data_IF_166582029354
#
_entry.id   IF_166582029354
#
_cell.length_a   1.000
_cell.length_b   1.000
_cell.length_c   1.000
_cell.angle_alpha   90.00
_cell.angle_beta   90.00
_cell.angle_gamma   90.00
#
_symmetry.space_group_name_H-M   'P 1'
#
loop_
_entity.id
_entity.type
_entity.pdbx_description
1 polymer ?
#
# COMPACT_ATOMS: atom_id res chain seq x y z
N UNK A 1 4.08 43.61 -2.22
CA UNK A 1 4.74 43.06 -1.55
C UNK A 1 5.65 41.94 -2.61
N UNK A 2 6.76 41.43 -2.83
CA UNK A 2 7.07 40.95 -3.73
C UNK A 2 7.30 39.67 -2.87
N UNK A 3 6.54 38.17 -3.46
CA UNK A 3 6.88 37.16 -3.60
C UNK A 3 8.19 36.06 -3.60
N UNK A 4 8.98 36.87 -4.34
CA UNK A 4 10.26 36.47 -4.45
C UNK A 4 11.33 36.73 -3.75
N UNK A 5 11.64 35.26 -3.12
CA UNK A 5 12.98 35.10 -2.43
C UNK A 5 13.01 33.62 -2.18
N UNK A 6 13.56 33.04 -3.32
CA UNK A 6 14.03 31.76 -2.80
C UNK A 6 15.05 32.21 -1.33
N UNK A 7 14.50 30.96 -0.56
CA UNK A 7 14.63 31.76 0.89
C UNK A 7 16.29 32.04 0.83
N UNK A 8 16.36 33.35 1.04
CA UNK A 8 17.83 33.87 0.93
C UNK A 8 18.86 33.07 2.03
N UNK A 9 18.53 32.06 3.00
CA UNK A 9 19.18 30.82 3.25
C UNK A 9 19.58 30.04 2.16
N UNK A 10 19.19 29.80 1.36
CA UNK A 10 19.52 28.99 0.39
C UNK A 10 20.43 29.53 -0.75
N UNK A 11 20.28 30.81 -0.62
CA UNK A 11 21.30 31.60 -1.73
C UNK A 11 22.51 31.76 -1.10
N UNK A 12 22.35 31.82 0.35
CA UNK A 12 23.71 31.72 1.37
C UNK A 12 24.52 30.67 1.07
N UNK A 13 23.21 29.76 1.47
CA UNK A 13 23.69 28.44 1.86
C UNK A 13 25.03 28.07 0.02
N UNK A 14 23.96 28.03 -0.71
CA UNK A 14 24.86 27.86 -2.21
C UNK A 14 26.23 28.63 -2.62
N UNK A 15 26.56 29.73 -1.92
CA UNK A 15 27.81 30.16 -1.83
C UNK A 15 28.73 29.67 -1.04
N UNK A 16 27.66 28.91 0.53
CA UNK A 16 28.41 28.49 1.44
C UNK A 16 29.08 26.77 1.44
N UNK A 17 28.26 25.67 0.55
CA UNK A 17 28.03 24.81 0.16
C UNK A 17 27.85 24.48 1.53
N UNK A 18 26.86 24.23 2.10
CA UNK A 18 26.58 23.78 3.70
C UNK A 18 25.77 22.35 3.49
N UNK A 19 25.76 21.66 3.93
CA UNK A 19 25.19 20.02 4.15
C UNK A 19 23.61 20.05 3.61
N UNK A 20 22.68 20.61 4.42
CA UNK A 20 21.77 21.10 3.91
C UNK A 20 21.00 21.69 2.23
N UNK A 21 21.93 22.43 1.89
CA UNK A 21 22.14 22.58 0.39
C UNK A 21 22.58 21.63 -0.48
N UNK A 22 23.80 20.67 -0.32
CA UNK A 22 24.01 19.33 -0.68
C UNK A 22 23.07 18.05 -0.33
N UNK A 23 22.25 18.08 0.37
CA UNK A 23 20.97 16.47 0.88
C UNK A 23 19.72 17.89 0.21
N UNK A 24 19.46 19.07 -0.59
CA UNK A 24 18.33 19.32 -1.30
C UNK A 24 18.98 18.96 -2.68
N UNK A 25 19.96 19.19 -3.19
CA UNK A 25 20.49 19.03 -4.21
C UNK A 25 20.43 17.38 -4.86
N UNK A 26 21.55 16.37 -3.76
CA UNK A 26 21.54 14.84 -4.27
C UNK A 26 19.69 14.59 -4.27
N UNK A 27 19.20 15.33 -3.59
CA UNK A 27 17.61 14.73 -3.55
C UNK A 27 16.82 15.10 -5.27
N UNK A 28 17.39 16.58 -5.13
CA UNK A 28 16.70 16.87 -6.53
C UNK A 28 17.15 15.61 -7.56
N UNK A 29 18.93 15.56 -7.65
CA UNK A 29 19.48 15.04 -8.93
C UNK A 29 18.85 13.46 -9.22
N UNK A 30 18.33 12.76 -7.48
CA UNK A 30 17.32 11.39 -7.44
C UNK A 30 15.92 11.69 -7.77
N UNK A 31 15.99 12.76 -8.04
CA UNK A 31 14.17 12.72 -8.78
C UNK A 31 14.48 13.33 -10.18
N UNK A 32 15.74 13.67 -10.65
CA UNK A 32 15.85 13.62 -11.81
C UNK A 32 15.42 15.21 -12.16
N UNK A 33 15.25 16.01 -11.07
CA UNK A 33 14.51 17.45 -11.37
C UNK A 33 16.12 18.49 -11.03
N UNK A 34 16.80 18.11 -11.29
CA UNK A 34 18.29 19.00 -11.19
C UNK A 34 18.18 20.24 -12.05
N UNK A 35 17.43 20.29 -13.32
CA UNK A 35 17.37 20.90 -14.25
C UNK A 35 16.16 22.20 -13.91
N UNK A 36 15.90 22.02 -12.81
CA UNK A 36 14.72 23.05 -12.11
C UNK A 36 15.54 24.25 -11.17
N UNK A 37 16.39 24.05 -11.12
CA UNK A 37 17.50 24.74 -10.45
C UNK A 37 18.94 25.29 -11.61
N UNK A 38 19.25 24.77 -12.71
CA UNK A 38 19.91 25.27 -13.31
C UNK A 38 19.82 26.51 -14.46
N UNK A 39 18.32 26.90 -14.64
CA UNK A 39 18.26 28.15 -15.13
C UNK A 39 17.88 28.92 -14.18
N UNK A 40 18.78 30.10 -14.88
CA UNK A 40 18.19 31.71 -14.12
C UNK A 40 16.66 32.09 -13.96
N UNK A 41 16.04 31.12 -14.29
CA UNK A 41 14.31 31.38 -14.53
C UNK A 41 13.70 31.79 -13.04
N UNK A 42 13.09 32.29 -12.88
CA UNK A 42 12.17 32.63 -11.19
C UNK A 42 11.18 31.91 -10.69
N UNK A 43 11.38 30.63 -11.08
CA UNK A 43 10.75 29.19 -10.76
C UNK A 43 10.00 29.82 -9.37
N UNK A 44 9.02 29.53 -9.19
CA UNK A 44 8.25 29.55 -7.88
C UNK A 44 8.98 28.61 -6.78
N UNK A 45 9.50 28.89 -5.47
CA UNK A 45 9.95 27.81 -4.66
C UNK A 45 9.17 26.85 -4.30
N UNK A 46 7.62 27.31 -4.60
CA UNK A 46 6.30 25.90 -4.35
C UNK A 46 6.55 25.40 -5.52
N UNK A 47 6.65 25.38 -6.62
CA UNK A 47 6.46 24.58 -7.52
C UNK A 47 7.47 23.85 -7.57
N UNK A 48 8.90 24.12 -7.00
CA UNK A 48 10.10 22.97 -7.28
C UNK A 48 9.50 21.73 -5.90
N UNK A 49 9.20 22.59 -4.76
CA UNK A 49 8.64 21.84 -3.69
C UNK A 49 7.14 20.80 -4.08
N UNK A 50 6.27 21.03 -5.06
CA UNK A 50 5.51 20.52 -5.38
C UNK A 50 5.43 19.60 -6.37
N UNK A 51 7.03 19.53 -7.38
CA UNK A 51 7.48 18.68 -8.20
C UNK A 51 8.11 17.63 -7.41
N UNK A 52 8.68 17.99 -6.39
CA UNK A 52 9.79 17.00 -5.70
C UNK A 52 8.45 15.90 -4.43
N UNK A 53 8.09 16.63 -4.34
CA UNK A 53 6.98 15.53 -3.57
C UNK A 53 6.13 15.29 -4.58
N UNK A 54 5.80 15.63 -5.73
CA UNK A 54 4.89 14.19 -6.68
C UNK A 54 5.68 13.50 -7.14
N UNK A 55 7.01 13.94 -7.35
CA UNK A 55 8.34 12.68 -7.80
C UNK A 55 8.22 11.77 -6.91
N UNK A 56 8.40 12.12 -5.94
CA UNK A 56 8.69 11.31 -4.51
C UNK A 56 7.47 10.27 -4.53
N UNK A 57 6.50 10.51 -4.35
CA UNK A 57 5.25 10.16 -3.93
C UNK A 57 5.08 9.13 -5.11
N UNK A 58 5.48 9.09 -6.75
CA UNK A 58 5.02 8.45 -7.62
C UNK A 58 6.44 7.05 -7.54
N UNK A 59 7.48 7.40 -7.27
CA UNK A 59 8.49 6.77 -7.35
C UNK A 59 8.06 6.04 -5.55
N UNK A 60 7.54 5.95 -4.42
CA UNK A 60 7.37 5.20 -3.64
C UNK A 60 5.93 4.19 -4.16
N UNK A 61 4.68 4.62 -4.66
CA UNK A 61 3.80 4.21 -5.36
C UNK A 61 4.16 3.01 -6.15
N UNK A 62 5.12 3.75 -7.23
CA UNK A 62 5.81 2.43 -8.34
C UNK A 62 6.30 1.10 -7.23
N UNK A 63 6.80 1.84 -6.76
CA UNK A 63 7.70 0.79 -5.41
C UNK A 63 6.94 -0.07 -5.07
N UNK A 64 6.19 0.43 -3.88
CA UNK A 64 5.26 -0.21 -3.21
C UNK A 64 4.43 -1.28 -4.22
N UNK A 65 3.77 -1.16 -5.39
CA UNK A 65 2.96 -2.15 -6.02
C UNK A 65 3.51 -2.94 -6.62
N UNK A 66 4.75 -2.85 -6.78
CA UNK A 66 5.96 -3.73 -7.19
C UNK A 66 5.96 -4.79 -6.17
N UNK A 67 6.36 -4.22 -4.81
CA UNK A 67 6.78 -5.13 -3.44
C UNK A 67 5.25 -6.09 -3.59
N UNK A 68 4.29 -5.76 -3.49
CA UNK A 68 2.84 -5.99 -3.22
C UNK A 68 2.48 -7.42 -4.14
N UNK A 69 3.16 -6.82 -5.53
CA UNK A 69 2.46 -8.26 -6.93
C UNK A 69 3.61 -9.20 -6.21
N UNK A 70 4.59 -8.58 -5.96
CA UNK A 70 5.72 -9.87 -6.08
C UNK A 70 5.87 -10.39 -4.73
N UNK A 71 5.15 -10.28 -3.70
CA UNK A 71 5.03 -10.95 -2.73
C UNK A 71 4.05 -12.09 -2.62
N UNK A 72 4.52 -13.38 -2.05
CA UNK A 72 3.56 -14.50 -2.62
C UNK A 72 2.76 -14.98 -1.00
N UNK A 73 2.73 -14.39 -0.31
CA UNK A 73 1.71 -14.19 1.25
C UNK A 73 0.67 -13.22 0.60
N UNK A 74 0.92 -12.11 -0.11
CA UNK A 74 -0.51 -11.03 -0.59
C UNK A 74 -0.97 -11.56 -1.59
N UNK A 75 -1.18 -13.00 -1.75
CA UNK A 75 -2.28 -13.58 -2.52
C UNK A 75 -3.99 -12.58 -3.01
N UNK A 76 -4.16 -12.97 -2.09
CA UNK A 76 -5.96 -11.97 -2.21
C UNK A 76 -6.00 -10.26 -1.46
N UNK A 77 -4.85 -9.97 -0.86
CA UNK A 77 -4.21 -8.78 -0.25
C UNK A 77 -4.01 -7.82 -1.72
N UNK A 78 -3.56 -8.48 -2.54
CA UNK A 78 -2.96 -7.79 -3.74
C UNK A 78 -4.61 -7.42 -4.71
N UNK A 79 -5.35 -7.84 -4.80
CA UNK A 79 -6.30 -7.69 -5.64
C UNK A 79 -7.24 -7.04 -4.79
N UNK A 80 -7.47 -6.84 -3.16
CA UNK A 80 -7.99 -5.66 -2.60
C UNK A 80 -7.21 -4.31 -2.25
N UNK A 81 -6.15 -4.41 -2.72
CA UNK A 81 -5.77 -2.97 -2.52
C UNK A 81 -5.19 -2.85 -3.55
N UNK A 82 -4.94 -1.82 -4.22
CA UNK A 82 -5.17 -1.52 -6.02
C UNK A 82 -4.05 -0.32 -5.93
N UNK A 83 -4.95 0.80 -5.04
CA UNK A 83 -3.79 1.85 -4.75
C UNK A 83 -3.53 2.16 -3.10
N UNK A 84 -2.31 2.95 -3.11
CA UNK A 84 -1.83 3.22 -1.91
C UNK A 84 -2.82 4.63 -1.39
N UNK A 85 -3.73 3.98 -0.65
CA UNK A 85 -4.47 5.14 0.41
C UNK A 85 -5.07 4.51 1.13
N UNK A 86 -5.90 5.17 1.86
CA UNK A 86 -6.91 4.36 3.02
C UNK A 86 -7.94 3.88 2.12
N UNK A 87 -8.20 2.53 3.17
CA UNK A 87 -9.42 1.76 2.65
C UNK A 87 -10.50 2.65 2.95
N UNK A 88 -11.59 2.47 2.22
CA UNK A 88 -13.05 3.09 2.23
C UNK A 88 -13.69 2.40 3.56
N UNK A 89 -13.46 0.74 3.83
CA UNK A 89 -14.12 0.34 4.97
C UNK A 89 -13.37 0.63 6.15
N UNK A 90 -12.21 1.29 6.42
CA UNK A 90 -11.55 1.49 7.41
C UNK A 90 -12.31 3.03 7.80
N UNK A 91 -13.24 3.63 7.44
CA UNK A 91 -13.82 4.59 7.29
C UNK A 91 -15.48 4.38 7.77
N UNK A 92 -15.93 3.01 7.39
CA UNK A 92 -17.20 2.49 7.79
C UNK A 92 -16.99 2.85 9.23
N UNK A 93 -18.59 2.37 9.24
CA UNK A 93 -19.18 1.76 10.90
C UNK A 93 -19.18 0.61 10.94
N UNK A 94 -18.00 -0.21 11.18
CA UNK A 94 -17.97 -1.89 11.66
C UNK A 94 -18.23 -2.11 12.44
N UNK A 95 -18.85 -3.18 13.19
CA UNK A 95 -18.76 -3.99 14.21
C UNK A 95 -17.30 -4.05 15.00
N UNK A 96 -17.08 -4.29 15.86
CA UNK A 96 -15.83 -4.98 16.60
C UNK A 96 -15.61 -6.35 15.82
N UNK A 97 -16.44 -7.14 15.77
CA UNK A 97 -15.85 -8.34 15.04
C UNK A 97 -15.87 -8.17 13.71
N UNK A 98 -16.53 -7.54 13.26
CA UNK A 98 -16.30 -7.09 11.41
C UNK A 98 -14.86 -6.65 11.15
N UNK A 99 -14.37 -5.77 11.95
CA UNK A 99 -13.21 -4.77 12.26
C UNK A 99 -11.75 -6.37 12.10
N UNK A 100 -12.47 -6.90 13.38
CA UNK A 100 -11.42 -7.98 13.42
C UNK A 100 -10.92 -8.96 12.08
N UNK A 101 -11.72 -9.53 12.01
CA UNK A 101 -12.13 -10.38 10.86
C UNK A 101 -11.26 -9.71 9.37
N UNK A 102 -11.79 -8.37 9.02
CA UNK A 102 -11.36 -7.81 7.98
C UNK A 102 -9.69 -7.85 8.10
N UNK A 103 -9.48 -7.16 10.12
CA UNK A 103 -7.79 -7.22 9.48
C UNK A 103 -7.01 -8.10 9.85
N UNK A 104 -7.75 -9.61 9.95
CA UNK A 104 -7.15 -11.05 9.59
C UNK A 104 -6.80 -11.76 8.48
N UNK A 105 -7.96 -10.99 7.91
CA UNK A 105 -7.87 -11.07 5.87
C UNK A 105 -6.97 -10.33 5.67
N UNK A 106 -6.37 -8.98 5.88
CA UNK A 106 -5.74 -8.70 5.33
C UNK A 106 -3.75 -8.35 5.60
N UNK A 107 -3.87 -9.05 7.14
CA UNK A 107 -2.47 -9.39 8.11
C UNK A 107 -2.33 -10.79 7.34
N UNK A 108 -3.01 -11.51 6.58
CA UNK A 108 -3.13 -12.98 6.79
C UNK A 108 -3.02 -13.88 7.90
N UNK A 109 -3.67 -13.87 9.02
CA UNK A 109 -3.56 -14.52 10.13
C UNK A 109 -4.65 -15.22 10.73
N UNK A 110 -5.62 -15.28 9.29
CA UNK A 110 -6.69 -16.52 9.44
C UNK A 110 -6.20 -17.91 9.50
N UNK A 111 -6.63 -19.24 10.51
CA UNK A 111 -6.23 -20.56 10.01
C UNK A 111 -6.76 -21.37 9.14
N UNK A 112 -6.39 -20.90 8.15
CA UNK A 112 -6.66 -21.38 6.65
C UNK A 112 -5.77 -22.40 6.07
N UNK A 113 -6.20 -23.57 5.80
CA UNK A 113 -4.87 -24.63 5.81
C UNK A 113 -3.96 -24.25 5.05
N UNK A 114 -3.84 -23.62 3.53
CA UNK A 114 -2.76 -22.89 3.32
C UNK A 114 -1.69 -22.04 4.42
N UNK A 115 -2.19 -21.63 5.54
CA UNK A 115 -1.79 -20.90 6.36
C UNK A 115 -0.92 -21.56 7.74
N UNK A 116 -1.94 -22.79 7.62
CA UNK A 116 -1.87 -23.78 8.90
C UNK A 116 -0.74 -24.99 8.49
N UNK A 117 -1.07 -25.18 7.34
CA UNK A 117 0.13 -26.31 6.38
C UNK A 117 0.94 -25.80 6.11
N UNK A 118 1.49 -24.79 5.96
CA UNK A 118 2.97 -24.31 5.74
C UNK A 118 4.02 -24.81 5.96
N UNK A 119 3.85 -24.87 7.28
CA UNK A 119 5.57 -25.39 7.63
C UNK A 119 5.42 -26.84 7.74
N UNK A 120 4.04 -28.05 7.05
CA UNK A 120 4.04 -29.28 6.72
C UNK A 120 4.71 -29.63 5.41
N UNK A 121 4.87 -30.92 5.47
CA UNK A 121 5.11 -31.35 4.29
C UNK A 121 3.86 -31.70 3.57
N UNK A 122 2.98 -30.90 3.44
CA UNK A 122 1.19 -31.13 2.68
C UNK A 122 1.35 -30.08 1.31
N UNK A 123 1.71 -30.21 0.70
CA UNK A 123 1.82 -29.49 -1.00
C UNK A 123 0.62 -28.39 -0.92
N UNK A 124 0.68 -27.73 -1.37
CA UNK A 124 -0.32 -26.33 -1.24
C UNK A 124 -1.69 -26.57 -1.96
N UNK A 125 -1.27 -27.69 -3.24
CA UNK A 125 -2.86 -28.40 -3.37
C UNK A 125 -3.06 -29.15 -3.14
N UNK A 126 -3.03 -29.82 -1.85
CA UNK A 126 -3.29 -30.63 -1.19
C UNK A 126 -3.79 -29.91 0.41
N UNK A 127 -3.92 -28.63 0.34
CA UNK A 127 -4.56 -27.65 1.30
C UNK A 127 -5.65 -27.04 1.17
N UNK A 128 -6.82 -28.28 1.00
CA UNK A 128 -8.04 -28.37 0.76
C UNK A 128 -8.42 -27.68 1.90
N UNK A 129 -10.06 -27.13 1.46
CA UNK A 129 -11.13 -26.27 2.32
C UNK A 129 -11.44 -27.78 2.92
N UNK A 130 -11.85 -27.71 4.53
CA UNK A 130 -12.74 -28.60 5.08
C UNK A 130 -14.01 -28.39 5.17
N UNK A 131 -14.75 -27.41 5.12
CA UNK A 131 -15.71 -26.70 5.55
C UNK A 131 -16.65 -27.32 4.32
N UNK A 132 -16.51 -26.95 3.10
CA UNK A 132 -17.20 -27.27 2.13
C UNK A 132 -16.64 -28.60 1.62
N UNK A 133 -17.75 -29.17 0.61
CA UNK A 133 -17.75 -30.43 -0.35
C UNK A 133 -16.38 -30.06 -1.33
N UNK A 134 -16.29 -28.44 -1.50
CA UNK A 134 -15.05 -28.71 -2.75
C UNK A 134 -13.58 -29.04 -2.66
N UNK A 135 -13.05 -29.88 -3.19
CA UNK A 135 -11.49 -30.15 -2.97
C UNK A 135 -10.88 -28.90 -3.75
N UNK A 136 -11.20 -27.91 -3.04
CA UNK A 136 -10.69 -27.00 -3.29
C UNK A 136 -9.55 -26.23 -2.38
N UNK A 137 -8.20 -25.61 -3.34
CA UNK A 137 -7.30 -25.21 -1.90
C UNK A 137 -8.36 -24.16 -0.76
N UNK A 138 -7.69 -23.97 0.37
CA UNK A 138 -8.18 -23.09 0.92
C UNK A 138 -7.66 -21.91 1.74
N UNK A 139 -7.80 -21.10 0.25
CA UNK A 139 -7.21 -19.52 0.94
C UNK A 139 -7.93 -18.55 0.54
N UNK A 140 -7.93 -17.51 1.16
CA UNK A 140 -8.45 -16.22 1.86
C UNK A 140 -9.67 -15.69 0.97
N UNK A 141 -9.79 -16.08 -0.55
CA UNK A 141 -10.43 -15.91 -1.48
C UNK A 141 -11.49 -16.76 -1.38
N UNK A 142 -11.19 -18.09 -1.25
CA UNK A 142 -12.11 -19.22 -1.17
C UNK A 142 -12.47 -19.31 0.39
N UNK A 143 -12.35 -18.77 1.56
CA UNK A 143 -12.81 -18.84 3.03
C UNK A 143 -13.64 -17.83 2.94
N UNK A 144 -13.39 -16.44 1.44
CA UNK A 144 -14.68 -15.48 1.98
C UNK A 144 -16.05 -15.70 0.94
N UNK A 145 -15.61 -16.36 0.12
CA UNK A 145 -16.69 -16.92 -1.43
C UNK A 145 -17.22 -18.36 -0.70
N UNK A 146 -16.83 -19.00 0.40
CA UNK A 146 -17.37 -20.24 0.24
C UNK A 146 -18.74 -20.83 0.86
N UNK A 147 -19.75 -20.95 -0.15
CA UNK A 147 -21.23 -20.80 0.84
C UNK A 147 -21.73 -22.23 1.44
N UNK A 148 -21.10 -23.46 1.43
CA UNK A 148 -21.70 -24.19 1.77
C UNK A 148 -22.02 -24.72 2.90
N UNK A 149 -21.00 -24.01 3.73
CA UNK A 149 -21.16 -24.38 5.31
C UNK A 149 -21.25 -23.05 6.25
N UNK A 150 -22.30 -22.55 6.72
CA UNK A 150 -22.87 -21.77 8.33
C UNK A 150 -21.69 -22.00 9.14
N UNK A 151 -20.58 -21.93 9.30
CA UNK A 151 -19.33 -21.69 10.21
C UNK A 151 -18.34 -20.36 10.08
N UNK A 152 -18.35 -19.61 10.99
CA UNK A 152 -17.46 -18.50 12.29
C UNK A 152 -17.41 -17.39 10.50
N UNK A 153 -16.99 -17.87 9.69
CA UNK A 153 -16.42 -16.95 8.73
C UNK A 153 -17.67 -15.95 7.67
N UNK A 154 -18.92 -16.59 7.06
CA UNK A 154 -19.54 -16.16 6.09
C UNK A 154 -20.11 -14.98 7.13
N UNK A 155 -20.32 -14.79 8.39
CA UNK A 155 -21.32 -13.90 9.18
C UNK A 155 -20.44 -12.42 8.67
N UNK A 156 -19.20 -12.34 8.53
CA UNK A 156 -18.36 -11.34 8.53
C UNK A 156 -18.11 -11.32 6.73
N UNK A 157 -18.12 -12.38 5.68
CA UNK A 157 -18.09 -11.88 4.41
C UNK A 157 -19.15 -11.09 4.16
N UNK A 158 -20.33 -11.49 4.24
CA UNK A 158 -21.64 -11.13 3.74
C UNK A 158 -21.95 -9.28 4.21
N UNK A 159 -21.05 -8.90 5.19
CA UNK A 159 -20.90 -7.53 5.47
C UNK A 159 -19.89 -6.48 5.29
N UNK A 160 -18.76 -7.45 5.24
CA UNK A 160 -17.58 -6.86 4.73
C UNK A 160 -17.55 -6.68 3.20
N UNK A 161 -18.12 -7.79 2.45
CA UNK A 161 -17.77 -7.83 0.49
C UNK A 161 -18.96 -6.13 0.67
N UNK A 162 -19.90 -6.23 1.21
CA UNK A 162 -21.01 -4.99 0.81
C UNK A 162 -20.23 -3.86 0.97
N UNK A 163 -19.44 -4.05 1.80
CA UNK A 163 -18.49 -2.86 2.49
C UNK A 163 -17.32 -2.35 1.50
N UNK A 164 -16.92 -3.43 0.75
CA UNK A 164 -15.82 -2.89 0.01
C UNK A 164 -16.11 -2.61 -1.21
N UNK A 165 -17.16 -2.81 -1.66
CA UNK A 165 -17.09 -2.71 -3.04
C UNK A 165 -18.11 -1.68 -3.68
N UNK A 166 -17.85 -0.14 -2.82
CA UNK A 166 -18.25 0.90 -2.80
C UNK A 166 -17.09 2.28 -2.01
#
# INVERSE_FOLDING_TARGET
MPAHRICRKCEMSRRYRNTRYNSCKTLLEKCDLSHLTDNDSDISTRFILDSVKNKLVADFKDKWCNEINNLPKLRTYKHLKTEFCAEPYVKKHLTRTQRSAIARIRCGTFQLEVERRRYSIIPIDQRVCKLCNSVSIEDEKHSLLCFEKSTIYCNISRSCLSSMDK
#
